data_IF_609873180458
#
_entry.id   IF_609873180458
#
_cell.length_a   1.000
_cell.length_b   1.000
_cell.length_c   1.000
_cell.angle_alpha   90.00
_cell.angle_beta   90.00
_cell.angle_gamma   90.00
#
_symmetry.space_group_name_H-M   'P 1'
#
loop_
_entity.id
_entity.type
_entity.pdbx_description
1 polymer ?
#
# COMPACT_ATOMS: atom_id res chain seq x y z
N UNK A 1 31.02 8.82 -43.68
CA UNK A 1 31.60 9.20 -42.75
C UNK A 1 31.17 10.29 -42.25
N UNK A 2 29.47 10.82 -42.68
CA UNK A 2 29.14 11.46 -41.97
C UNK A 2 28.43 11.04 -40.79
N UNK A 3 27.50 9.73 -40.87
CA UNK A 3 26.88 9.03 -39.48
C UNK A 3 27.97 8.57 -38.35
N UNK A 4 29.10 8.90 -38.32
CA UNK A 4 29.87 8.55 -37.17
C UNK A 4 30.15 9.94 -36.43
N UNK A 5 30.32 10.71 -37.25
CA UNK A 5 30.40 12.92 -36.66
C UNK A 5 28.81 13.02 -36.12
N UNK A 6 27.60 12.05 -36.65
CA UNK A 6 26.62 12.58 -36.65
C UNK A 6 26.42 11.93 -35.17
N UNK A 7 26.72 10.61 -34.90
CA UNK A 7 26.36 9.53 -33.80
C UNK A 7 27.35 10.59 -32.63
N UNK A 8 28.65 11.49 -32.69
CA UNK A 8 29.53 11.66 -31.98
C UNK A 8 28.59 13.16 -31.13
N UNK A 9 28.17 13.76 -31.99
CA UNK A 9 27.49 14.65 -32.12
C UNK A 9 26.62 14.96 -30.83
N UNK A 10 25.40 13.58 -31.22
CA UNK A 10 24.65 13.35 -30.30
C UNK A 10 24.68 12.37 -29.21
N UNK A 11 25.92 11.71 -28.88
CA UNK A 11 26.13 11.27 -27.91
C UNK A 11 27.09 12.32 -27.46
N UNK A 12 27.44 13.21 -27.81
CA UNK A 12 27.93 14.59 -26.54
C UNK A 12 26.85 15.54 -26.22
N UNK A 13 25.89 15.46 -26.83
CA UNK A 13 24.59 16.08 -26.57
C UNK A 13 24.19 15.34 -25.33
N UNK A 14 23.61 14.12 -25.73
CA UNK A 14 23.11 13.03 -24.38
C UNK A 14 23.53 13.42 -23.04
N UNK A 15 25.47 13.00 -23.26
CA UNK A 15 26.30 12.95 -21.89
C UNK A 15 26.30 13.94 -21.75
N UNK A 16 26.00 15.88 -22.04
CA UNK A 16 25.41 16.61 -21.61
C UNK A 16 23.84 16.68 -20.76
N UNK A 17 23.07 16.19 -21.69
CA UNK A 17 21.60 15.92 -21.59
C UNK A 17 21.66 15.18 -19.91
N UNK A 18 22.34 14.19 -19.76
CA UNK A 18 22.22 13.26 -18.57
C UNK A 18 22.50 13.83 -17.35
N UNK A 19 21.80 14.51 -17.25
CA UNK A 19 21.91 15.56 -15.28
C UNK A 19 22.49 14.31 -14.44
N UNK A 20 23.40 14.20 -13.84
CA UNK A 20 23.53 13.58 -13.09
C UNK A 20 22.64 13.16 -11.59
N UNK A 21 22.46 14.62 -11.95
CA UNK A 21 20.88 14.88 -10.56
C UNK A 21 20.11 13.78 -10.91
N UNK A 22 19.59 13.86 -12.12
CA UNK A 22 18.43 12.69 -12.98
C UNK A 22 18.92 11.25 -12.63
N UNK A 23 19.93 10.62 -12.66
CA UNK A 23 20.82 9.42 -12.32
C UNK A 23 21.02 9.86 -10.83
N UNK A 24 20.99 10.20 -10.16
CA UNK A 24 21.27 10.11 -8.58
C UNK A 24 20.10 10.04 -7.75
N UNK A 25 18.85 10.86 -8.23
CA UNK A 25 17.41 10.75 -8.05
C UNK A 25 17.25 9.13 -8.76
N UNK A 26 17.33 8.66 -9.57
CA UNK A 26 16.95 7.16 -10.70
C UNK A 26 17.77 6.08 -8.89
N UNK A 27 19.18 6.59 -8.86
CA UNK A 27 19.49 5.70 -7.67
C UNK A 27 18.46 5.45 -6.85
N UNK A 28 18.56 6.53 -6.25
CA UNK A 28 17.80 6.69 -4.97
C UNK A 28 16.13 6.28 -4.92
N UNK A 29 15.65 6.11 -5.82
CA UNK A 29 14.13 5.54 -5.90
C UNK A 29 14.69 4.22 -6.52
N UNK A 30 15.35 4.11 -6.93
CA UNK A 30 16.01 1.95 -6.93
C UNK A 30 15.87 1.72 -5.88
N UNK A 31 16.61 1.90 -5.20
CA UNK A 31 17.40 1.75 -3.53
C UNK A 31 15.70 1.12 -3.16
N UNK A 32 15.18 2.78 -2.82
CA UNK A 32 13.71 2.54 -2.15
C UNK A 32 13.09 1.37 -2.82
N UNK A 33 12.79 1.02 -3.83
CA UNK A 33 11.88 0.34 -4.54
C UNK A 33 12.51 -1.17 -3.89
N UNK A 34 13.94 -1.47 -4.16
CA UNK A 34 14.68 -2.83 -3.51
C UNK A 34 14.40 -2.88 -2.05
N UNK A 35 14.44 -1.84 -1.51
CA UNK A 35 13.51 -2.26 -0.08
C UNK A 35 11.94 -2.41 0.10
N UNK A 36 11.18 -1.58 -0.43
CA UNK A 36 9.78 -2.11 -0.32
C UNK A 36 9.51 -3.57 -1.09
N UNK A 37 10.63 -3.78 -1.91
CA UNK A 37 10.28 -5.37 -2.68
C UNK A 37 10.93 -6.07 -1.54
N UNK A 38 11.26 -6.23 -0.77
CA UNK A 38 12.14 -6.92 0.29
C UNK A 38 11.12 -6.68 1.69
N UNK A 39 10.19 -5.77 1.69
CA UNK A 39 9.58 -5.54 2.29
C UNK A 39 8.10 -6.66 1.96
N UNK A 40 7.40 -6.05 0.82
CA UNK A 40 6.26 -6.89 0.34
C UNK A 40 7.16 -8.52 0.51
N UNK A 41 8.47 -8.98 0.73
CA UNK A 41 8.54 -10.16 -0.27
C UNK A 41 8.55 -10.90 1.45
N UNK A 42 8.85 -10.08 2.76
CA UNK A 42 8.98 -10.20 4.14
C UNK A 42 7.62 -10.75 4.50
N UNK A 43 6.62 -9.66 4.39
CA UNK A 43 5.28 -9.73 4.60
C UNK A 43 4.12 -10.95 3.59
N UNK A 44 4.26 -11.19 2.71
CA UNK A 44 4.56 -12.19 2.37
C UNK A 44 4.39 -13.47 2.21
N UNK A 45 5.92 -13.51 2.45
CA UNK A 45 6.47 -14.63 2.71
C UNK A 45 6.43 -15.32 3.85
N UNK A 46 5.43 -14.68 4.58
CA UNK A 46 5.27 -14.50 6.21
C UNK A 46 4.14 -16.21 6.09
N UNK A 47 5.07 -16.93 5.83
CA UNK A 47 3.89 -18.34 6.06
C UNK A 47 3.77 -18.54 7.78
N UNK A 48 1.99 -18.59 7.41
CA UNK A 48 2.19 -18.78 9.16
C UNK A 48 1.92 -20.29 8.94
N UNK A 49 2.97 -21.27 10.21
CA UNK A 49 3.23 -21.68 9.87
C UNK A 49 2.41 -23.19 9.98
N UNK A 50 1.36 -23.36 9.21
CA UNK A 50 0.46 -24.39 9.12
C UNK A 50 1.42 -25.65 8.57
N UNK A 51 0.34 -26.72 9.70
CA UNK A 51 1.27 -27.87 9.15
C UNK A 51 0.57 -28.53 7.88
N UNK A 52 1.64 -29.20 7.33
CA UNK A 52 1.31 -29.70 5.88
C UNK A 52 0.51 -31.19 6.20
N UNK A 53 0.79 -31.53 6.96
CA UNK A 53 -0.28 -32.60 7.02
C UNK A 53 -2.01 -32.36 8.37
N UNK A 54 -2.49 -31.31 7.93
CA UNK A 54 -3.15 -30.93 8.72
C UNK A 54 -4.71 -31.37 7.78
N UNK A 55 -5.94 -31.69 8.71
CA UNK A 55 -7.32 -32.26 8.39
C UNK A 55 -7.75 -31.36 8.14
N UNK A 56 -7.99 -31.17 6.60
CA UNK A 56 -9.18 -29.93 6.45
C UNK A 56 -10.62 -30.53 6.22
N UNK A 57 -11.28 -32.03 6.90
CA UNK A 57 -12.35 -32.38 6.65
C UNK A 57 -12.72 -32.34 8.28
N UNK A 58 -11.72 -32.37 9.04
CA UNK A 58 -12.10 -32.21 10.67
C UNK A 58 -11.99 -30.48 10.98
N UNK A 59 -11.11 -29.68 10.39
CA UNK A 59 -11.22 -28.15 10.15
C UNK A 59 -12.54 -27.89 9.77
N UNK A 60 -12.83 -28.53 8.58
CA UNK A 60 -14.19 -27.67 8.17
C UNK A 60 -15.60 -28.37 8.96
N UNK A 61 -15.06 -29.41 9.45
CA UNK A 61 -16.43 -29.97 10.59
C UNK A 61 -16.51 -28.80 11.81
N UNK A 62 -15.30 -28.61 12.40
CA UNK A 62 -14.67 -27.31 13.56
C UNK A 62 -15.69 -26.07 13.45
N UNK A 63 -15.26 -25.70 12.05
CA UNK A 63 -15.77 -24.59 11.29
C UNK A 63 -17.63 -24.71 11.22
N UNK A 64 -17.92 -25.35 10.79
CA UNK A 64 -19.07 -25.78 10.64
C UNK A 64 -19.84 -25.73 11.93
N UNK A 65 -19.46 -26.48 13.42
CA UNK A 65 -19.84 -26.68 14.49
C UNK A 65 -19.63 -25.26 15.19
N UNK A 66 -19.18 -23.99 14.96
CA UNK A 66 -18.81 -23.32 15.12
C UNK A 66 -19.89 -21.91 14.78
N UNK A 67 -20.12 -22.00 13.00
CA UNK A 67 -20.83 -21.49 12.19
C UNK A 67 -22.58 -22.24 13.19
N UNK A 68 -22.62 -23.17 13.82
CA UNK A 68 -23.59 -23.52 14.16
C UNK A 68 -24.07 -23.03 15.96
N UNK A 69 -22.94 -23.00 16.54
CA UNK A 69 -22.84 -22.24 18.08
C UNK A 69 -23.17 -20.50 17.46
N UNK A 70 -22.64 -20.02 16.45
CA UNK A 70 -22.76 -18.59 16.53
C UNK A 70 -23.82 -18.61 15.71
N UNK A 71 -24.69 -19.38 14.83
CA UNK A 71 -25.91 -19.29 14.46
C UNK A 71 -26.69 -19.08 15.36
N UNK A 72 -26.63 -19.94 16.48
CA UNK A 72 -27.37 -19.97 17.55
C UNK A 72 -27.36 -18.33 18.62
N UNK A 73 -26.10 -17.90 18.40
CA UNK A 73 -26.48 -16.54 19.27
C UNK A 73 -26.73 -15.30 18.58
N UNK A 74 -26.19 -15.31 17.04
CA UNK A 74 -25.34 -14.51 16.23
C UNK A 74 -26.54 -13.83 15.06
N UNK A 75 -26.91 -13.70 15.37
CA UNK A 75 -28.38 -12.75 13.88
C UNK A 75 -28.14 -11.24 14.33
N UNK A 76 -27.26 -11.07 14.54
CA UNK A 76 -26.66 -9.64 15.03
C UNK A 76 -25.22 -9.33 14.48
N UNK A 77 -25.37 -8.29 13.80
CA UNK A 77 -23.81 -7.36 13.59
C UNK A 77 -22.86 -8.15 14.76
N UNK A 78 -21.83 -8.30 13.97
CA UNK A 78 -20.65 -8.43 14.51
C UNK A 78 -20.04 -7.70 15.50
N UNK A 79 -19.19 -8.14 16.96
CA UNK A 79 -19.09 -6.69 17.43
C UNK A 79 -18.49 -5.77 16.90
N UNK A 80 -17.39 -5.91 15.65
CA UNK A 80 -16.66 -5.07 15.30
C UNK A 80 -17.04 -4.45 13.71
N UNK A 81 -18.31 -4.64 13.94
CA UNK A 81 -19.19 -3.85 12.81
C UNK A 81 -20.25 -3.12 13.29
N UNK A 82 -20.66 -3.21 14.27
CA UNK A 82 -21.65 -2.86 15.35
C UNK A 82 -21.53 -1.56 15.55
N UNK A 83 -22.77 -0.20 15.19
CA UNK A 83 -22.23 1.11 15.19
C UNK A 83 -22.39 1.57 16.88
N UNK A 84 -21.25 1.47 17.49
CA UNK A 84 -20.26 2.80 18.51
C UNK A 84 -21.77 2.60 19.65
N UNK A 85 -22.21 1.32 20.41
CA UNK A 85 -23.11 2.04 21.70
C UNK A 85 -22.14 2.22 22.44
N UNK A 86 -21.07 2.14 22.58
CA UNK A 86 -19.77 2.41 23.87
C UNK A 86 -18.92 2.54 23.38
N UNK A 87 -17.71 3.50 22.81
CA UNK A 87 -16.28 3.44 22.40
C UNK A 87 -15.71 3.53 23.94
N UNK A 88 -15.29 2.30 24.30
CA UNK A 88 -14.09 2.12 25.22
C UNK A 88 -13.11 3.40 24.48
N UNK A 89 -12.83 4.15 25.67
CA UNK A 89 -11.68 4.56 25.31
C UNK A 89 -10.44 4.60 24.67
N UNK A 90 -10.35 3.67 23.41
CA UNK A 90 -9.85 2.80 22.46
C UNK A 90 -8.36 3.10 22.15
N UNK A 91 -7.88 4.68 22.40
CA UNK A 91 -6.81 5.58 22.23
C UNK A 91 -6.47 5.65 23.87
N UNK A 92 -6.88 4.71 25.16
CA UNK A 92 -6.15 5.05 26.10
C UNK A 92 -5.72 3.67 26.73
N UNK A 93 -6.22 2.02 25.93
CA UNK A 93 -5.28 1.20 26.00
C UNK A 93 -4.98 0.67 24.96
N UNK A 94 -4.98 1.31 24.05
CA UNK A 94 -3.96 0.91 23.13
C UNK A 94 -2.48 2.09 23.17
N UNK A 95 -1.57 1.40 23.87
CA UNK A 95 -0.28 2.45 23.40
C UNK A 95 0.49 1.75 22.25
N UNK A 96 0.02 1.56 21.11
CA UNK A 96 0.65 2.08 19.83
C UNK A 96 1.59 2.46 19.84
N UNK A 97 3.00 2.04 19.05
CA UNK A 97 3.71 3.29 19.11
C UNK A 97 3.48 4.07 17.55
N UNK A 98 3.38 5.44 17.71
CA UNK A 98 3.33 6.29 16.67
C UNK A 98 3.59 5.51 15.22
N UNK A 99 1.86 5.32 14.71
CA UNK A 99 2.97 4.66 12.78
C UNK A 99 3.76 6.13 12.58
N UNK A 100 4.49 5.93 11.73
CA UNK A 100 5.73 6.34 11.43
C UNK A 100 5.17 7.19 9.71
N UNK A 101 4.96 8.46 10.62
CA UNK A 101 4.54 9.68 9.82
C UNK A 101 5.54 10.00 9.31
N UNK A 102 5.70 9.74 7.72
CA UNK A 102 7.00 11.01 6.94
C UNK A 102 6.36 11.90 6.78
N UNK A 103 7.22 12.81 7.21
CA UNK A 103 7.25 14.40 7.83
C UNK A 103 6.59 15.44 6.29
N UNK A 104 5.33 15.07 6.80
CA UNK A 104 4.28 15.99 6.22
C UNK A 104 4.12 17.00 7.38
N UNK A 105 4.60 18.31 7.62
CA UNK A 105 4.56 19.51 8.41
C UNK A 105 2.74 19.86 8.03
N UNK A 106 2.26 20.13 9.00
CA UNK A 106 0.84 20.70 9.29
C UNK A 106 1.40 22.37 8.32
N UNK A 107 0.90 22.05 7.24
CA UNK A 107 1.55 23.53 6.65
C UNK A 107 -0.10 24.04 6.65
N UNK A 108 -0.70 25.18 7.62
CA UNK A 108 -2.13 25.83 6.99
C UNK A 108 -2.41 26.05 5.73
N UNK A 109 -3.36 25.77 5.42
CA UNK A 109 -3.70 26.17 4.19
C UNK A 109 -3.86 25.94 2.88
N UNK A 110 -4.49 24.86 2.49
CA UNK A 110 -5.16 24.22 1.50
C UNK A 110 -6.49 23.80 0.79
N UNK A 111 -7.33 25.48 0.78
CA UNK A 111 -8.14 25.76 -0.26
C UNK A 111 -8.50 24.96 -1.50
N UNK A 112 -8.57 23.51 -1.56
CA UNK A 112 -8.57 22.76 -2.67
C UNK A 112 -9.46 21.33 -1.95
N UNK A 113 -10.48 21.16 -1.99
CA UNK A 113 -10.97 19.54 -2.24
C UNK A 113 -10.69 18.92 -3.08
N UNK A 114 -10.01 18.54 -2.86
CA UNK A 114 -9.42 16.96 -4.05
C UNK A 114 -10.68 16.36 -3.76
N UNK A 115 -11.40 15.79 -4.97
CA UNK A 115 -11.73 14.92 -4.47
C UNK A 115 -11.48 13.30 -4.85
N UNK A 116 -11.76 12.60 -3.73
CA UNK A 116 -11.46 11.61 -3.44
C UNK A 116 -12.45 10.42 -4.00
N UNK A 117 -12.20 8.93 -5.09
CA UNK A 117 -12.76 8.44 -5.60
C UNK A 117 -13.52 7.69 -4.72
N UNK A 118 -14.72 6.50 -4.52
CA UNK A 118 -15.42 5.41 -4.00
C UNK A 118 -14.35 5.11 -2.90
N UNK A 119 -13.30 4.52 -3.62
CA UNK A 119 -12.47 3.81 -2.65
C UNK A 119 -11.20 4.71 -1.91
N UNK A 120 -11.26 6.12 -1.68
CA UNK A 120 -10.88 7.07 -1.23
C UNK A 120 -9.56 7.33 -1.53
N UNK A 121 -8.97 6.97 -2.77
CA UNK A 121 -8.35 7.16 -3.76
C UNK A 121 -7.91 8.53 -4.26
N UNK A 122 -7.12 9.45 -4.47
CA UNK A 122 -7.33 10.91 -4.94
C UNK A 122 -7.41 10.00 -6.77
N UNK A 123 -8.60 11.37 -7.01
CA UNK A 123 -9.14 10.84 -8.24
C UNK A 123 -7.91 11.43 -9.57
N UNK A 124 -7.36 10.00 -10.01
CA UNK A 124 -6.71 10.63 -11.51
C UNK A 124 -7.41 11.77 -12.49
N UNK A 125 -6.58 12.56 -13.09
CA UNK A 125 -7.56 13.15 -14.00
C UNK A 125 -7.83 12.46 -15.40
N UNK A 126 -8.58 12.54 -15.63
CA UNK A 126 -9.31 11.61 -16.64
C UNK A 126 -8.30 12.65 -17.99
N UNK A 127 -7.52 11.95 -18.94
CA UNK A 127 -7.12 12.41 -20.23
C UNK A 127 -8.49 12.63 -21.07
N UNK A 128 -8.77 13.40 -21.29
CA UNK A 128 -9.91 14.15 -22.63
C UNK A 128 -9.19 13.95 -23.66
N UNK A 129 -9.61 12.62 -24.61
CA UNK A 129 -9.05 12.06 -25.65
C UNK A 129 -9.73 13.19 -27.22
N UNK A 130 -9.05 14.06 -27.31
CA UNK A 130 -8.99 14.81 -28.23
C UNK A 130 -9.77 14.21 -29.45
N UNK A 131 -10.46 14.30 -30.35
CA UNK A 131 -10.93 13.65 -31.72
C UNK A 131 -10.49 15.08 -32.60
#
# INVERSE_FOLDING_TARGET
MTALKSANKELKGMMKTVKIQDIDNLQDEMMDMMDMSNEIQETLGRSYNVPDDIDEDELMGELDALEADMGTEADGVPSYLQPDKEEPDLDAELSLPTAPSGNATAAAGRANAQVEDELGFPAVPRASVRS
#
